data_IF_045428127359
#
_entry.id   IF_045428127359
#
_cell.length_a   1.000
_cell.length_b   1.000
_cell.length_c   1.000
_cell.angle_alpha   90.00
_cell.angle_beta   90.00
_cell.angle_gamma   90.00
#
_symmetry.space_group_name_H-M   'P 1'
#
loop_
_entity.id
_entity.type
_entity.pdbx_description
1 polymer ?
#
# COMPACT_ATOMS: atom_id res chain seq x y z
N UNK A 1 -1.33 -5.56 -19.63
CA UNK A 1 -0.71 -5.90 -18.08
C UNK A 1 -1.24 -4.84 -17.54
N UNK A 2 -1.86 -3.84 -17.81
CA UNK A 2 -2.60 -2.93 -16.81
C UNK A 2 -3.95 -3.44 -16.73
N UNK A 3 -4.47 -4.34 -17.41
CA UNK A 3 -5.89 -5.08 -17.28
C UNK A 3 -5.82 -6.20 -16.47
N UNK A 4 -4.69 -6.81 -16.35
CA UNK A 4 -4.39 -7.82 -15.11
C UNK A 4 -4.46 -6.79 -13.68
N UNK A 5 -4.65 -6.22 -13.58
CA UNK A 5 -4.62 -5.38 -12.45
C UNK A 5 -5.73 -4.77 -11.91
N UNK A 6 -6.74 -4.35 -13.19
CA UNK A 6 -7.95 -3.94 -13.12
C UNK A 6 -9.23 -5.08 -12.65
N UNK A 7 -8.88 -6.57 -13.35
CA UNK A 7 -9.61 -7.95 -12.95
C UNK A 7 -9.39 -8.87 -12.48
N UNK A 8 -9.15 -8.48 -10.71
CA UNK A 8 -9.74 -9.34 -9.84
C UNK A 8 -10.80 -9.49 -9.70
N UNK A 9 -11.52 -10.67 -10.19
CA UNK A 9 -12.94 -11.40 -10.10
C UNK A 9 -12.86 -12.03 -8.63
N UNK A 10 -14.56 -11.22 -8.17
CA UNK A 10 -14.39 -11.52 -6.82
C UNK A 10 -15.23 -12.98 -7.13
N UNK A 11 -15.27 -14.05 -6.45
CA UNK A 11 -15.82 -15.32 -6.80
C UNK A 11 -17.20 -15.14 -5.58
N UNK A 12 -18.09 -15.39 -6.12
CA UNK A 12 -19.18 -15.14 -5.56
C UNK A 12 -20.14 -16.58 -4.72
N UNK A 13 -19.86 -17.41 -5.79
CA UNK A 13 -20.04 -18.51 -5.54
C UNK A 13 -19.30 -19.69 -6.60
N UNK A 14 -19.10 -20.55 -5.99
CA UNK A 14 -18.26 -21.53 -7.05
C UNK A 14 -19.17 -22.66 -7.78
N UNK A 15 -20.32 -22.59 -7.61
CA UNK A 15 -21.46 -23.59 -8.16
C UNK A 15 -21.26 -23.45 -9.42
N UNK A 16 -21.68 -22.54 -10.47
CA UNK A 16 -22.11 -22.35 -11.74
C UNK A 16 -21.09 -21.94 -13.06
N UNK A 17 -20.55 -20.66 -12.23
CA UNK A 17 -19.49 -20.25 -13.42
C UNK A 17 -17.68 -21.23 -13.24
N UNK A 18 -17.31 -21.64 -12.10
CA UNK A 18 -16.17 -22.32 -11.84
C UNK A 18 -15.99 -23.69 -11.62
N UNK A 19 -17.38 -24.41 -11.55
CA UNK A 19 -17.80 -25.86 -11.43
C UNK A 19 -17.03 -26.74 -11.91
N UNK A 20 -16.21 -26.34 -12.84
CA UNK A 20 -14.80 -27.25 -13.92
C UNK A 20 -13.29 -27.21 -12.93
N UNK A 21 -13.30 -25.97 -12.04
CA UNK A 21 -12.48 -25.14 -11.43
C UNK A 21 -12.09 -25.89 -9.75
N UNK A 22 -13.84 -26.07 -9.51
CA UNK A 22 -13.84 -26.90 -8.31
C UNK A 22 -13.46 -28.34 -8.56
N UNK A 23 -13.91 -28.95 -9.22
CA UNK A 23 -13.60 -29.97 -9.46
C UNK A 23 -12.70 -30.85 -9.59
N UNK A 24 -11.59 -29.40 -9.92
CA UNK A 24 -9.87 -29.94 -10.03
C UNK A 24 -9.27 -29.87 -8.80
N UNK A 25 -9.94 -29.15 -8.18
CA UNK A 25 -9.73 -28.54 -6.86
C UNK A 25 -10.10 -30.09 -5.76
N UNK A 26 -10.83 -30.64 -5.93
CA UNK A 26 -11.95 -31.41 -5.06
C UNK A 26 -10.29 -32.41 -5.15
N UNK A 27 -10.02 -32.73 -6.67
CA UNK A 27 -9.16 -34.20 -6.76
C UNK A 27 -7.94 -33.62 -6.40
N UNK A 28 -7.25 -32.80 -6.61
CA UNK A 28 -6.38 -32.25 -6.18
C UNK A 28 -6.07 -32.77 -4.60
N UNK A 29 -7.06 -31.86 -3.91
CA UNK A 29 -7.60 -32.29 -2.32
C UNK A 29 -6.76 -34.00 -1.93
N UNK A 30 -8.27 -34.99 -2.47
CA UNK A 30 -7.95 -36.39 -2.66
C UNK A 30 -6.82 -37.08 -2.74
N UNK A 31 -5.52 -36.47 -4.13
CA UNK A 31 -4.89 -37.20 -3.87
C UNK A 31 -3.33 -36.06 -3.29
N UNK A 32 -3.35 -35.13 -2.57
CA UNK A 32 -3.11 -34.02 -1.59
C UNK A 32 -3.12 -35.19 -0.40
N UNK A 33 -4.50 -35.49 0.07
CA UNK A 33 -4.41 -36.85 1.54
C UNK A 33 -3.91 -37.82 1.19
N UNK A 34 -4.06 -38.68 -0.17
CA UNK A 34 -2.65 -39.67 0.05
C UNK A 34 -1.63 -39.48 -0.39
N UNK A 35 -1.02 -38.71 -0.66
CA UNK A 35 0.20 -37.99 -0.53
C UNK A 35 0.71 -37.88 0.88
N UNK A 36 -0.16 -37.04 1.90
CA UNK A 36 -0.10 -36.80 3.29
C UNK A 36 0.12 -38.26 3.87
N UNK A 37 -0.37 -39.23 3.40
CA UNK A 37 -0.31 -40.61 4.14
C UNK A 37 0.85 -41.25 3.69
N UNK A 38 0.98 -41.07 2.51
CA UNK A 38 2.91 -41.48 2.38
C UNK A 38 3.63 -41.37 3.12
N UNK A 39 3.39 -39.51 3.06
CA UNK A 39 4.55 -38.86 3.80
C UNK A 39 4.97 -39.52 5.30
N UNK A 40 3.82 -39.29 5.87
CA UNK A 40 3.70 -40.11 7.31
C UNK A 40 3.87 -41.21 7.11
N UNK A 41 4.02 -42.22 6.26
CA UNK A 41 4.69 -43.42 6.35
C UNK A 41 6.30 -43.17 6.54
N UNK A 42 6.56 -42.45 5.57
CA UNK A 42 8.20 -42.65 5.20
C UNK A 42 8.86 -42.01 6.52
N UNK A 43 8.29 -40.72 7.15
CA UNK A 43 8.55 -40.33 8.52
C UNK A 43 8.45 -40.95 9.63
N UNK A 44 7.71 -42.43 9.74
CA UNK A 44 7.76 -43.63 10.64
C UNK A 44 8.81 -44.35 9.69
N UNK A 45 8.99 -44.73 8.67
CA UNK A 45 10.34 -44.71 8.34
C UNK A 45 11.73 -44.51 9.03
N UNK A 46 12.02 -43.00 8.85
CA UNK A 46 13.18 -41.74 9.13
C UNK A 46 13.13 -42.15 10.57
N UNK A 47 12.19 -42.31 11.53
CA UNK A 47 12.36 -42.30 12.46
C UNK A 47 13.12 -43.37 13.46
N UNK A 48 13.23 -44.56 12.49
CA UNK A 48 13.80 -45.64 12.90
C UNK A 48 15.29 -45.63 12.62
N UNK A 49 15.75 -44.08 11.73
CA UNK A 49 17.23 -44.59 11.59
C UNK A 49 17.58 -43.68 12.77
N UNK A 50 19.07 -43.81 13.21
CA UNK A 50 20.16 -43.45 14.13
C UNK A 50 19.97 -41.76 14.17
N UNK A 51 19.89 -41.09 15.09
CA UNK A 51 19.17 -39.46 14.80
C UNK A 51 20.65 -38.73 15.20
N UNK A 52 21.88 -40.10 15.84
CA UNK A 52 23.31 -38.73 15.59
C UNK A 52 24.04 -38.54 14.12
N UNK A 53 23.15 -39.67 13.02
CA UNK A 53 23.77 -39.34 11.82
C UNK A 53 23.47 -37.74 10.81
N UNK A 54 24.73 -37.50 10.20
CA UNK A 54 24.33 -36.40 10.15
C UNK A 54 22.77 -35.71 8.86
N UNK A 55 22.75 -37.13 8.14
CA UNK A 55 21.76 -37.56 7.11
C UNK A 55 20.51 -37.24 7.44
N UNK A 56 20.40 -38.33 8.80
CA UNK A 56 18.95 -37.94 9.46
C UNK A 56 18.23 -36.48 9.38
N UNK A 57 19.26 -35.99 10.24
CA UNK A 57 18.72 -34.12 10.53
C UNK A 57 18.41 -33.38 9.33
N UNK A 58 19.16 -33.66 8.18
CA UNK A 58 18.61 -33.32 6.55
C UNK A 58 17.18 -33.66 6.25
N UNK A 59 17.09 -35.07 6.28
CA UNK A 59 16.11 -35.97 5.57
C UNK A 59 14.89 -35.62 6.30
N UNK A 60 14.87 -35.09 7.77
CA UNK A 60 13.61 -35.32 8.79
C UNK A 60 13.43 -33.74 8.61
N UNK A 61 13.91 -32.63 8.55
CA UNK A 61 13.86 -31.88 8.03
C UNK A 61 12.90 -31.11 6.36
N UNK A 62 13.42 -31.84 5.78
CA UNK A 62 12.78 -32.51 4.50
C UNK A 62 11.45 -32.72 4.70
N UNK A 63 11.34 -33.74 4.94
CA UNK A 63 9.90 -34.39 5.54
C UNK A 63 8.79 -33.43 5.94
N UNK A 64 9.63 -33.27 7.11
CA UNK A 64 8.62 -32.06 7.92
C UNK A 64 8.15 -31.12 6.98
N UNK A 65 9.15 -30.12 6.57
CA UNK A 65 8.49 -29.29 5.99
C UNK A 65 7.83 -29.94 4.41
N UNK A 66 7.91 -31.04 3.97
CA UNK A 66 7.26 -31.71 2.87
C UNK A 66 5.68 -31.83 3.27
N UNK A 67 5.70 -32.65 4.90
CA UNK A 67 4.46 -32.88 5.11
C UNK A 67 3.58 -31.58 5.04
N UNK A 68 4.24 -30.06 6.22
CA UNK A 68 3.89 -29.00 6.63
C UNK A 68 3.25 -28.68 4.86
N UNK A 69 4.03 -28.29 4.36
CA UNK A 69 3.31 -27.81 2.84
C UNK A 69 2.10 -28.58 2.56
N UNK A 70 2.02 -29.86 2.45
CA UNK A 70 0.80 -30.09 1.78
C UNK A 70 -0.39 -30.05 2.71
N UNK A 71 -0.40 -29.96 3.94
CA UNK A 71 -1.35 -29.44 5.48
C UNK A 71 -1.84 -28.26 4.93
N UNK A 72 -0.82 -27.32 4.41
CA UNK A 72 -1.43 -25.92 4.25
C UNK A 72 -2.09 -25.74 2.85
N UNK A 73 -1.20 -26.70 2.28
CA UNK A 73 -2.20 -26.95 0.63
C UNK A 73 -3.71 -26.84 0.88
N UNK A 74 -3.96 -28.10 1.50
CA UNK A 74 -5.21 -28.85 1.77
C UNK A 74 -5.83 -28.31 2.57
N UNK A 75 -5.28 -27.28 3.57
CA UNK A 75 -6.19 -26.14 4.24
C UNK A 75 -7.09 -24.80 3.16
N UNK A 76 -5.58 -24.72 2.29
CA UNK A 76 -6.02 -23.67 1.72
C UNK A 76 -6.94 -23.79 0.52
N UNK A 77 -6.66 -25.08 -0.12
CA UNK A 77 -8.17 -25.52 -1.33
C UNK A 77 -9.12 -25.58 -0.41
N UNK A 78 -9.14 -25.88 0.47
CA UNK A 78 -10.40 -26.39 1.50
C UNK A 78 -10.79 -25.04 1.91
N UNK A 79 -10.35 -24.07 2.23
CA UNK A 79 -10.92 -22.59 2.62
C UNK A 79 -11.71 -21.87 1.11
N UNK A 80 -10.97 -22.38 0.05
CA UNK A 80 -11.09 -21.76 -1.30
C UNK A 80 -12.56 -22.53 -1.46
N UNK A 81 -12.50 -23.67 -1.55
CA UNK A 81 -14.00 -24.79 -1.88
C UNK A 81 -15.21 -24.45 -1.01
N UNK A 82 -14.74 -24.18 0.08
CA UNK A 82 -16.07 -24.44 1.34
C UNK A 82 -16.63 -23.34 0.93
N UNK A 83 -15.76 -21.81 0.31
CA UNK A 83 -16.40 -20.62 0.02
C UNK A 83 -17.94 -20.11 0.61
N UNK A 84 -18.23 -20.62 1.94
CA UNK A 84 -19.91 -20.48 2.44
C UNK A 84 -19.73 -19.65 3.47
N UNK A 85 -18.19 -19.08 3.99
CA UNK A 85 -18.37 -18.16 5.03
C UNK A 85 -18.11 -17.13 4.19
N UNK A 86 -19.09 -15.71 4.58
CA UNK A 86 -19.82 -14.42 4.34
C UNK A 86 -18.83 -13.53 4.93
N UNK A 87 -18.16 -13.90 6.03
CA UNK A 87 -17.23 -13.18 6.65
C UNK A 87 -15.65 -12.78 5.64
N UNK A 88 -15.66 -14.05 4.28
CA UNK A 88 -14.30 -13.84 3.84
C UNK A 88 -14.87 -13.49 2.67
N UNK A 89 -13.30 -13.09 2.04
CA UNK A 89 -13.53 -12.35 0.47
C UNK A 89 -12.59 -13.71 -0.32
N UNK A 90 -13.21 -13.98 -1.42
CA UNK A 90 -12.15 -15.00 -2.52
C UNK A 90 -12.40 -14.42 -3.67
N UNK A 91 -11.14 -14.70 -4.64
CA UNK A 91 -10.80 -14.21 -5.42
C UNK A 91 -9.53 -14.56 -6.50
N UNK A 92 -9.87 -13.89 -7.81
CA UNK A 92 -8.54 -14.91 -8.63
C UNK A 92 -7.42 -13.49 -9.03
N UNK A 93 -6.38 -14.01 -8.84
CA UNK A 93 -5.02 -12.84 -9.57
C UNK A 93 -4.54 -13.68 -10.17
N UNK A 94 -4.47 -12.75 -11.68
CA UNK A 94 -3.41 -13.16 -12.92
C UNK A 94 -2.30 -12.53 -12.99
N UNK A 95 -1.34 -12.69 -13.11
CA UNK A 95 -0.15 -12.45 -13.40
C UNK A 95 0.81 -12.87 -14.59
N UNK A 96 0.87 -12.16 -15.60
CA UNK A 96 1.83 -12.59 -16.87
C UNK A 96 2.95 -12.62 -16.67
N UNK A 97 3.78 -13.36 -16.68
CA UNK A 97 5.30 -13.37 -16.18
C UNK A 97 6.34 -13.78 -17.80
N UNK A 98 7.64 -13.14 -18.04
CA UNK A 98 8.48 -13.63 -19.02
C UNK A 98 8.60 -14.73 -19.03
N UNK A 99 8.44 -15.97 -19.57
CA UNK A 99 8.86 -17.52 -19.38
C UNK A 99 10.34 -17.09 -20.54
N UNK A 100 11.34 -18.22 -20.07
CA UNK A 100 12.51 -18.15 -20.96
C UNK A 100 11.86 -18.99 -22.21
N UNK A 101 10.93 -19.39 -22.34
CA UNK A 101 10.28 -20.08 -23.92
C UNK A 101 9.89 -19.04 -24.66
N UNK A 102 9.92 -17.43 -24.55
CA UNK A 102 9.52 -16.76 -25.58
C UNK A 102 8.08 -16.35 -25.37
N UNK A 103 7.16 -16.85 -24.52
CA UNK A 103 5.64 -16.49 -24.49
C UNK A 103 5.56 -16.56 -23.18
N UNK A 104 4.91 -15.36 -23.40
CA UNK A 104 3.92 -14.95 -21.89
C UNK A 104 3.23 -15.94 -21.03
N UNK A 105 3.47 -16.11 -20.14
CA UNK A 105 2.91 -17.19 -19.21
C UNK A 105 1.87 -16.62 -18.22
N UNK A 106 0.87 -16.92 -18.47
CA UNK A 106 -0.10 -16.19 -17.18
C UNK A 106 -0.36 -17.49 -16.08
N UNK A 107 0.34 -16.65 -14.94
CA UNK A 107 0.08 -17.36 -13.57
C UNK A 107 -1.56 -16.45 -12.74
N UNK A 108 -2.00 -17.69 -12.44
CA UNK A 108 -3.05 -17.49 -11.75
C UNK A 108 -2.76 -18.04 -10.42
N UNK A 109 -3.13 -17.22 -9.76
CA UNK A 109 -3.83 -17.65 -7.75
C UNK A 109 -4.88 -17.38 -7.71
N UNK A 110 -5.35 -18.27 -6.25
CA UNK A 110 -6.62 -18.01 -5.93
C UNK A 110 -6.24 -17.70 -4.75
N UNK A 111 -6.84 -16.64 -4.20
CA UNK A 111 -6.35 -15.92 -2.89
C UNK A 111 -7.67 -15.91 -2.12
N UNK A 112 -7.61 -15.93 -0.74
CA UNK A 112 -8.70 -15.88 0.55
C UNK A 112 -8.19 -15.02 1.54
N UNK A 113 -9.36 -14.07 1.86
CA UNK A 113 -9.07 -13.28 3.11
C UNK A 113 -10.28 -13.24 3.86
N UNK A 114 -10.12 -12.79 5.70
CA UNK A 114 -10.98 -12.89 6.13
C UNK A 114 -11.08 -11.24 5.69
N UNK A 115 -12.52 -10.81 5.76
CA UNK A 115 -13.20 -9.18 5.85
C UNK A 115 -12.77 -8.16 6.62
N UNK A 116 -12.88 -8.91 7.94
CA UNK A 116 -12.62 -8.63 9.06
C UNK A 116 -12.15 -9.36 10.15
N UNK A 117 -10.83 -8.96 10.52
CA UNK A 117 -9.93 -9.47 11.53
C UNK A 117 -9.55 -8.94 12.93
N UNK A 118 -10.50 -8.23 12.96
CA UNK A 118 -10.74 -7.37 14.41
C UNK A 118 -11.03 -8.17 16.18
N UNK A 119 -11.65 -9.23 15.47
CA UNK A 119 -12.03 -10.27 16.85
C UNK A 119 -11.02 -11.01 17.16
N UNK A 120 -10.13 -11.44 15.76
CA UNK A 120 -8.90 -12.52 15.83
C UNK A 120 -8.09 -11.77 16.20
N UNK A 121 -7.58 -10.50 16.36
CA UNK A 121 -6.93 -9.47 16.67
C UNK A 121 -6.77 -9.82 18.20
N UNK A 122 -8.27 -9.85 18.27
CA UNK A 122 -8.62 -9.51 20.11
C UNK A 122 -7.67 -10.79 20.87
N UNK A 123 -8.32 -11.96 20.21
CA UNK A 123 -8.15 -13.80 21.07
C UNK A 123 -7.29 -13.63 20.47
N UNK A 124 -6.48 -14.01 19.51
CA UNK A 124 -4.99 -14.01 19.44
C UNK A 124 -3.53 -13.40 19.78
N UNK A 125 -3.98 -12.03 19.76
CA UNK A 125 -2.72 -11.18 20.20
C UNK A 125 -3.00 -10.26 21.83
N UNK A 126 -3.97 -9.51 21.38
CA UNK A 126 -4.63 -8.67 22.80
C UNK A 126 -5.13 -9.52 24.05
N UNK A 127 -5.77 -10.74 24.18
CA UNK A 127 -6.22 -11.19 25.42
C UNK A 127 -5.17 -12.13 25.98
N UNK A 128 -3.93 -11.79 25.21
CA UNK A 128 -2.67 -13.06 25.23
C UNK A 128 -1.87 -12.83 25.95
N UNK A 129 -1.84 -10.98 26.24
CA UNK A 129 -0.44 -10.78 27.02
C UNK A 129 -1.17 -9.87 27.98
N UNK A 130 -0.81 -10.08 28.83
CA UNK A 130 -0.70 -8.88 30.32
C UNK A 130 -0.53 -7.77 30.01
N UNK A 131 0.10 -6.59 29.54
CA UNK A 131 0.19 -5.75 28.95
C UNK A 131 0.66 -5.41 27.46
N UNK A 132 -0.04 -4.82 26.86
CA UNK A 132 0.67 -4.79 25.32
C UNK A 132 0.50 -2.77 25.05
N UNK A 133 1.97 -2.62 24.09
CA UNK A 133 1.66 -1.30 23.63
C UNK A 133 2.05 -1.13 22.22
N UNK A 134 1.03 -0.21 21.86
CA UNK A 134 1.21 -0.24 20.28
C UNK A 134 1.45 1.69 20.23
N UNK A 135 2.20 1.77 19.32
CA UNK A 135 3.14 2.93 19.21
C UNK A 135 3.55 3.43 17.66
N UNK A 136 3.12 4.48 17.06
CA UNK A 136 2.72 4.52 16.14
C UNK A 136 2.70 6.77 16.36
N UNK A 137 3.29 7.13 14.59
CA UNK A 137 2.85 8.36 14.30
C UNK A 137 1.76 8.65 13.73
N UNK A 138 1.27 7.68 13.40
CA UNK A 138 0.03 7.51 12.18
C UNK A 138 -1.67 6.87 12.64
N UNK A 139 -0.85 6.85 14.17
CA UNK A 139 -2.47 6.01 14.80
C UNK A 139 -3.61 6.26 14.50
N UNK A 140 -3.58 8.55 15.00
CA UNK A 140 -4.74 9.30 14.82
C UNK A 140 -5.21 9.46 13.33
N UNK A 141 -6.34 9.62 13.00
CA UNK A 141 -6.98 10.38 12.09
C UNK A 141 -8.14 10.83 12.96
N UNK A 142 -8.24 12.89 12.51
CA UNK A 142 -8.44 13.99 12.48
C UNK A 142 -9.17 13.69 13.98
N UNK A 143 -7.43 13.98 14.70
CA UNK A 143 -7.54 13.79 16.38
C UNK A 143 -8.57 12.97 17.15
N UNK A 144 -8.68 11.49 16.38
CA UNK A 144 -9.09 11.02 17.14
C UNK A 144 -8.45 9.27 16.90
N UNK A 145 -8.49 8.56 17.82
CA UNK A 145 -8.26 6.93 17.58
C UNK A 145 -9.22 5.90 17.47
N UNK A 146 -10.41 6.43 17.39
CA UNK A 146 -11.67 5.77 16.85
C UNK A 146 -11.31 5.22 15.64
N UNK A 147 -10.76 5.38 14.63
CA UNK A 147 -10.65 4.52 13.69
C UNK A 147 -9.57 3.29 13.62
N UNK A 148 -8.55 3.75 14.55
CA UNK A 148 -7.65 2.57 14.66
C UNK A 148 -8.08 1.59 15.54
N UNK A 149 -8.19 2.09 16.62
CA UNK A 149 -9.30 1.29 17.78
C UNK A 149 -10.16 0.30 17.18
N UNK A 150 -11.26 0.67 16.34
CA UNK A 150 -12.20 0.23 15.37
C UNK A 150 -11.43 -1.03 14.70
N UNK A 151 -10.83 -0.84 13.73
CA UNK A 151 -10.30 -1.47 13.25
C UNK A 151 -9.59 -3.00 13.40
N UNK A 152 -8.96 -2.76 14.54
CA UNK A 152 -8.03 -3.37 15.88
C UNK A 152 -9.11 -4.07 16.77
N UNK A 153 -10.17 -3.90 16.71
CA UNK A 153 -11.44 -4.39 17.89
C UNK A 153 -10.94 -3.95 19.42
N UNK A 154 -10.58 -3.08 19.54
CA UNK A 154 -10.53 -1.85 20.63
C UNK A 154 -11.17 -1.23 20.98
N UNK A 155 -12.36 -1.34 20.45
CA UNK A 155 -13.62 0.14 20.81
C UNK A 155 -14.28 -0.18 22.07
N UNK A 156 -14.73 -1.56 22.77
CA UNK A 156 -14.83 -1.98 23.75
C UNK A 156 -13.80 -2.21 25.31
N UNK A 157 -12.64 -1.80 25.58
CA UNK A 157 -11.41 -1.82 25.65
C UNK A 157 -11.84 -1.52 26.86
N UNK A 158 -12.35 -1.31 28.13
CA UNK A 158 -12.37 -0.26 29.34
C UNK A 158 -10.74 0.11 30.09
N UNK A 159 -9.77 -0.74 29.60
CA UNK A 159 -8.46 -0.80 30.22
C UNK A 159 -7.74 -0.10 29.49
N UNK A 160 -8.27 0.28 28.47
CA UNK A 160 -7.39 0.70 27.02
C UNK A 160 -6.85 2.12 27.70
N UNK A 161 -5.64 2.13 27.84
CA UNK A 161 -5.32 3.87 27.91
C UNK A 161 -4.36 4.42 26.62
N UNK A 162 -5.48 5.44 25.82
CA UNK A 162 -4.78 5.60 25.26
C UNK A 162 -4.10 7.79 25.68
N UNK A 163 -2.73 8.26 24.54
CA UNK A 163 -1.73 9.07 24.95
C UNK A 163 -1.34 9.46 23.79
N UNK A 164 -1.55 10.93 23.49
CA UNK A 164 -1.12 11.31 22.63
C UNK A 164 0.31 12.44 22.72
N UNK A 165 1.23 12.01 22.03
CA UNK A 165 2.73 13.42 22.10
C UNK A 165 2.66 14.10 21.42
N UNK A 166 2.53 15.28 21.86
CA UNK A 166 3.77 15.81 20.89
C UNK A 166 4.88 16.36 20.27
N UNK A 167 4.86 16.21 18.80
CA UNK A 167 6.23 16.30 17.80
C UNK A 167 7.10 17.15 18.36
N UNK A 168 8.39 16.61 17.98
CA UNK A 168 9.58 17.45 18.58
C UNK A 168 9.76 17.97 17.35
N UNK A 169 9.00 18.27 16.30
CA UNK A 169 9.31 19.47 15.19
C UNK A 169 8.18 20.48 15.11
N UNK A 170 8.90 21.78 14.66
CA UNK A 170 8.19 22.69 14.71
C UNK A 170 8.33 22.82 13.06
N UNK A 171 7.17 22.19 13.40
CA UNK A 171 6.37 22.15 11.36
C UNK A 171 6.07 23.37 10.85
N UNK A 172 5.30 24.25 12.00
CA UNK A 172 5.24 25.89 11.05
C UNK A 172 6.35 26.73 11.08
N UNK A 173 7.96 26.26 10.85
CA UNK A 173 8.85 26.89 10.91
C UNK A 173 9.80 26.27 9.86
N UNK A 174 9.61 25.15 10.06
CA UNK A 174 10.02 24.11 8.82
C UNK A 174 9.39 24.14 7.76
N UNK A 175 8.15 23.77 7.32
CA UNK A 175 7.45 23.61 6.35
C UNK A 175 6.63 24.84 5.78
N UNK A 176 6.34 25.22 4.28
CA UNK A 176 5.94 25.90 3.64
C UNK A 176 4.54 25.05 2.91
N UNK A 177 3.11 24.92 3.47
CA UNK A 177 2.28 24.38 2.92
C UNK A 177 1.80 24.90 1.78
N UNK A 178 1.25 24.37 0.49
CA UNK A 178 0.66 25.17 -0.26
C UNK A 178 -0.23 23.85 -1.12
N UNK A 179 -1.48 24.22 -0.84
CA UNK A 179 -3.05 23.68 -1.23
C UNK A 179 -3.28 24.68 -2.69
N UNK A 180 -3.61 23.57 -3.53
CA UNK A 180 -4.25 23.86 -4.55
C UNK A 180 -5.70 24.08 -4.29
N UNK A 181 -6.59 25.49 -4.73
CA UNK A 181 -7.93 25.35 -4.77
C UNK A 181 -8.78 26.01 -5.74
N UNK A 182 -7.80 26.13 -7.16
CA UNK A 182 -8.13 26.32 -8.54
C UNK A 182 -9.51 25.72 -9.06
N UNK A 183 -9.59 26.12 -10.19
CA UNK A 183 -11.19 25.45 -10.37
C UNK A 183 -10.48 24.44 -11.83
N UNK A 184 -9.31 24.88 -12.59
CA UNK A 184 -8.83 23.65 -12.99
C UNK A 184 -8.09 22.00 -12.64
N UNK A 185 -8.82 21.39 -13.48
CA UNK A 185 -7.86 19.87 -12.94
C UNK A 185 -6.65 20.01 -13.16
N UNK A 186 -5.34 20.62 -12.53
CA UNK A 186 -4.17 20.65 -13.09
C UNK A 186 -3.40 19.10 -12.66
N UNK A 187 -4.09 18.10 -11.62
CA UNK A 187 -3.86 16.67 -11.76
C UNK A 187 -4.34 15.82 -12.40
N UNK A 188 -5.06 16.31 -13.08
CA UNK A 188 -5.95 15.15 -14.13
C UNK A 188 -5.30 15.10 -15.47
N UNK A 189 -4.87 16.52 -15.83
CA UNK A 189 -4.03 16.76 -16.94
C UNK A 189 -2.32 16.43 -16.97
N UNK A 190 -1.73 15.56 -17.81
CA UNK A 190 -0.71 15.28 -17.61
C UNK A 190 0.42 16.48 -18.58
N UNK A 191 -0.58 17.87 -19.48
CA UNK A 191 0.17 18.20 -19.72
C UNK A 191 0.44 19.48 -18.62
N UNK A 192 -0.72 19.76 -18.01
CA UNK A 192 -0.54 21.25 -17.15
C UNK A 192 0.21 20.77 -15.90
N UNK A 193 0.20 19.64 -15.71
CA UNK A 193 0.86 18.67 -14.42
C UNK A 193 2.72 18.66 -15.03
N UNK A 194 2.90 18.75 -16.25
CA UNK A 194 3.83 18.77 -16.79
C UNK A 194 4.69 19.94 -16.59
N UNK A 195 3.65 21.13 -17.03
CA UNK A 195 4.17 22.60 -16.72
C UNK A 195 4.64 22.74 -15.61
N UNK A 196 3.76 23.01 -14.58
CA UNK A 196 3.91 22.58 -13.03
C UNK A 196 4.66 22.27 -12.46
N UNK A 197 5.03 20.91 -12.37
CA UNK A 197 6.05 20.10 -12.00
C UNK A 197 7.63 20.94 -12.77
N UNK A 198 7.85 21.25 -14.06
CA UNK A 198 8.55 21.89 -14.70
C UNK A 198 9.23 23.26 -13.87
N UNK A 199 7.90 24.13 -13.96
CA UNK A 199 7.73 25.54 -13.52
C UNK A 199 9.01 25.74 -12.12
N UNK A 200 8.33 24.86 -11.14
CA UNK A 200 8.53 24.27 -9.72
C UNK A 200 9.91 24.23 -9.54
N UNK A 201 10.25 22.81 -10.15
CA UNK A 201 11.59 22.89 -10.44
C UNK A 201 12.70 23.93 -10.86
N UNK A 202 12.17 24.43 -12.01
CA UNK A 202 13.08 25.77 -12.13
C UNK A 202 13.29 26.67 -11.42
N UNK A 203 12.36 27.08 -11.01
CA UNK A 203 12.16 28.13 -9.88
C UNK A 203 12.95 28.00 -8.48
N UNK A 204 12.94 26.74 -7.79
CA UNK A 204 13.95 25.86 -6.88
C UNK A 204 15.00 25.89 -7.23
N UNK A 205 15.20 24.82 -7.86
CA UNK A 205 16.51 23.52 -8.25
C UNK A 205 17.05 23.09 -7.27
N UNK A 206 15.47 22.58 -6.26
CA UNK A 206 16.06 21.69 -5.24
C UNK A 206 15.08 20.69 -5.11
N UNK A 207 15.98 19.15 -4.65
CA UNK A 207 15.24 18.34 -4.70
C UNK A 207 13.99 17.83 -4.16
N UNK A 208 13.25 17.37 -5.45
CA UNK A 208 11.86 17.28 -5.77
C UNK A 208 11.35 16.10 -5.68
N UNK A 209 10.61 15.17 -4.68
CA UNK A 209 9.51 13.88 -5.32
C UNK A 209 8.19 14.53 -5.45
N UNK A 210 7.58 14.06 -6.27
CA UNK A 210 6.48 13.70 -6.77
C UNK A 210 5.56 12.80 -6.69
N UNK A 211 4.44 12.31 -5.89
CA UNK A 211 3.78 11.46 -5.24
C UNK A 211 2.67 11.25 -6.52
N UNK A 212 3.04 10.09 -6.94
CA UNK A 212 1.52 9.61 -8.03
C UNK A 212 0.76 8.74 -7.62
N UNK A 213 -0.60 8.25 -7.72
CA UNK A 213 -1.63 7.52 -7.90
C UNK A 213 -1.93 6.74 -9.03
N UNK A 214 -1.17 7.21 -10.06
CA UNK A 214 -1.47 6.50 -11.36
C UNK A 214 0.00 6.19 -11.81
N UNK A 215 0.52 4.70 -12.34
CA UNK A 215 1.46 5.08 -13.19
C UNK A 215 1.46 5.11 -14.64
N UNK A 216 0.15 5.45 -15.19
CA UNK A 216 -0.09 6.24 -16.28
C UNK A 216 0.30 7.48 -16.50
N UNK A 217 -0.15 7.83 -15.60
CA UNK A 217 -0.02 9.58 -15.37
C UNK A 217 1.14 10.14 -15.14
N UNK A 218 2.01 8.82 -14.47
CA UNK A 218 3.43 9.47 -13.93
C UNK A 218 4.32 9.32 -15.28
N UNK A 219 3.99 8.25 -16.22
CA UNK A 219 4.95 8.29 -17.14
C UNK A 219 4.54 8.95 -18.16
N UNK A 220 3.28 9.57 -18.38
CA UNK A 220 3.14 10.79 -19.11
C UNK A 220 3.56 12.03 -18.94
N UNK A 221 3.36 12.26 -17.58
CA UNK A 221 4.15 13.47 -17.39
C UNK A 221 5.96 13.13 -17.75
N UNK A 222 6.38 12.24 -17.02
CA UNK A 222 7.89 12.34 -17.24
C UNK A 222 8.31 12.02 -18.78
N UNK A 223 7.32 11.65 -19.87
CA UNK A 223 7.46 12.01 -21.16
C UNK A 223 7.97 13.86 -21.43
N UNK A 224 6.10 14.13 -21.63
CA UNK A 224 6.09 15.68 -21.55
C UNK A 224 7.53 16.34 -21.03
N UNK A 225 7.79 16.15 -19.15
CA UNK A 225 9.32 17.01 -18.93
C UNK A 225 10.11 17.01 -20.06
N UNK A 226 10.71 15.69 -20.49
CA UNK A 226 11.96 15.65 -21.14
C UNK A 226 11.80 15.97 -22.42
N UNK A 227 10.52 16.65 -23.35
CA UNK A 227 10.22 17.30 -24.32
C UNK A 227 10.30 18.71 -23.95
N UNK A 228 10.33 19.21 -22.84
CA UNK A 228 10.47 20.67 -22.75
C UNK A 228 11.92 21.19 -22.82
N UNK A 229 12.19 22.36 -23.86
CA UNK A 229 13.67 23.37 -23.66
C UNK A 229 14.21 23.11 -22.03
N UNK A 230 15.45 23.03 -23.01
CA UNK A 230 16.30 22.63 -20.95
C UNK A 230 16.06 21.22 -20.02
N UNK A 231 15.10 20.43 -20.76
CA UNK A 231 14.97 19.25 -19.69
C UNK A 231 15.98 18.37 -20.21
N UNK A 232 16.95 18.44 -20.26
CA UNK A 232 18.28 17.56 -20.49
C UNK A 232 19.07 17.64 -19.09
N UNK A 233 18.83 19.00 -19.02
CA UNK A 233 19.65 19.10 -17.45
C UNK A 233 18.96 18.68 -16.47
N UNK A 234 18.03 18.00 -16.54
CA UNK A 234 16.90 18.10 -15.22
C UNK A 234 17.46 16.31 -15.06
N UNK A 235 18.07 15.97 -13.98
CA UNK A 235 18.11 14.72 -13.50
C UNK A 235 16.70 13.90 -13.13
N UNK A 236 15.86 13.37 -13.72
CA UNK A 236 14.83 12.75 -13.78
C UNK A 236 14.65 11.70 -13.46
N UNK A 237 14.27 11.06 -11.84
CA UNK A 237 14.32 9.82 -11.74
C UNK A 237 12.86 9.54 -11.45
N UNK A 238 12.11 8.30 -12.78
CA UNK A 238 10.90 8.00 -12.79
C UNK A 238 11.39 6.39 -12.25
N UNK A 239 10.21 6.27 -11.60
CA UNK A 239 9.92 4.80 -10.95
C UNK A 239 9.42 3.79 -12.37
N UNK A 240 9.67 2.82 -13.13
CA UNK A 240 9.46 2.43 -14.70
C UNK A 240 10.09 1.26 -14.19
N UNK A 241 9.46 0.37 -15.26
CA UNK A 241 10.03 -1.24 -15.16
C UNK A 241 11.83 -1.27 -15.41
N UNK A 242 12.40 -1.85 -14.12
CA UNK A 242 13.45 -1.72 -14.17
C UNK A 242 14.38 -1.00 -14.16
N UNK A 243 13.71 -0.02 -12.97
CA UNK A 243 14.80 1.17 -11.89
C UNK A 243 14.22 0.23 -10.78
N UNK A 244 15.36 0.27 -9.69
CA UNK A 244 15.18 -0.45 -8.60
C UNK A 244 15.46 0.85 -7.65
N UNK A 245 14.07 0.76 -6.64
CA UNK A 245 14.67 1.88 -5.74
C UNK A 245 15.71 2.45 -4.94
N UNK A 246 16.65 1.12 -4.89
CA UNK A 246 18.36 1.56 -4.35
C UNK A 246 19.28 2.83 -5.58
N UNK A 247 19.04 2.28 -6.92
CA UNK A 247 19.35 2.81 -8.14
C UNK A 247 18.59 4.64 -7.91
N UNK A 248 17.49 4.33 -7.80
CA UNK A 248 16.86 5.63 -7.54
C UNK A 248 17.31 6.51 -6.88
N UNK A 249 17.36 6.41 -5.33
CA UNK A 249 17.74 6.96 -4.20
C UNK A 249 18.88 7.22 -4.52
N UNK A 250 19.70 6.10 -5.25
CA UNK A 250 21.48 6.43 -5.63
C UNK A 250 21.94 7.57 -6.61
N UNK A 251 20.57 7.99 -7.40
CA UNK A 251 20.46 8.63 -8.27
C UNK A 251 20.14 10.55 -7.56
N UNK A 252 19.14 10.31 -6.62
CA UNK A 252 18.95 11.77 -5.57
C UNK A 252 20.12 12.09 -4.96
N UNK A 253 20.33 10.99 -4.22
CA UNK A 253 21.92 11.62 -3.54
C UNK A 253 23.16 12.09 -4.81
N UNK A 254 23.27 11.53 -5.59
CA UNK A 254 24.11 12.39 -6.82
C UNK A 254 24.08 13.45 -7.56
N UNK A 255 22.65 13.87 -6.75
CA UNK A 255 22.01 15.10 -7.65
C UNK A 255 21.12 16.13 -6.80
N UNK A 256 21.79 17.20 -6.74
CA UNK A 256 21.55 17.77 -5.78
C UNK A 256 20.53 18.81 -5.98
N UNK A 257 19.66 18.95 -7.29
CA UNK A 257 18.64 19.20 -8.07
C UNK A 257 17.51 17.77 -8.76
N UNK A 258 17.76 16.85 -8.31
CA UNK A 258 16.96 15.49 -8.60
C UNK A 258 15.55 15.61 -8.47
N UNK A 259 14.69 15.29 -9.77
CA UNK A 259 13.74 15.14 -9.44
C UNK A 259 12.96 13.59 -9.50
N UNK A 260 12.36 12.91 -8.85
CA UNK A 260 12.06 12.16 -8.53
C UNK A 260 10.57 11.96 -8.35
N UNK A 261 9.68 10.77 -9.46
CA UNK A 261 8.72 10.58 -9.62
C UNK A 261 7.66 9.02 -9.35
N UNK A 262 7.32 9.25 -7.80
CA UNK A 262 7.10 7.88 -7.51
C UNK A 262 5.57 7.55 -7.55
N UNK A 263 5.36 6.69 -6.93
CA UNK A 263 3.94 5.65 -6.62
C UNK A 263 3.88 5.26 -5.58
N UNK A 264 3.25 4.90 -5.42
CA UNK A 264 2.50 3.82 -3.60
C UNK A 264 3.77 3.17 -3.19
N UNK A 265 4.73 2.84 -4.11
CA UNK A 265 6.03 1.91 -3.45
C UNK A 265 6.91 3.11 -2.63
N UNK A 266 6.65 4.51 -3.01
CA UNK A 266 7.34 5.59 -2.34
C UNK A 266 6.45 5.98 -1.78
N UNK A 267 5.36 5.91 -1.37
CA UNK A 267 4.57 6.46 0.16
C UNK A 267 4.77 6.17 1.40
N UNK A 268 5.37 4.86 1.04
CA UNK A 268 5.77 3.69 2.29
C UNK A 268 7.31 3.43 2.27
N UNK A 269 8.20 3.17 3.01
CA UNK A 269 9.36 2.37 3.02
C UNK A 269 10.55 3.01 2.45
N UNK A 270 10.72 4.53 2.31
CA UNK A 270 11.80 5.07 1.32
C UNK A 270 12.07 6.01 2.61
N UNK A 271 13.35 5.88 2.74
CA UNK A 271 13.98 7.01 3.87
C UNK A 271 14.48 8.17 3.05
N UNK A 272 14.39 9.05 3.14
CA UNK A 272 15.65 10.56 2.16
C UNK A 272 15.58 11.86 3.80
N UNK A 273 16.51 11.32 4.42
CA UNK A 273 16.82 12.02 5.21
C UNK A 273 17.69 13.41 4.94
N UNK A 274 17.48 14.26 5.59
CA UNK A 274 17.94 15.75 5.21
C UNK A 274 17.73 16.62 4.11
N UNK A 275 19.12 17.00 3.67
CA UNK A 275 18.14 17.79 2.10
C UNK A 275 17.93 17.10 0.62
N UNK A 276 17.99 15.31 1.15
CA UNK A 276 17.77 14.77 0.28
C UNK A 276 16.27 14.65 -0.70
N UNK A 277 15.29 15.49 0.26
CA UNK A 277 14.01 15.62 -0.04
C UNK A 277 13.61 17.46 0.18
N UNK A 278 13.81 18.26 -0.61
CA UNK A 278 13.41 19.26 -0.26
C UNK A 278 12.14 20.19 -0.32
N UNK A 279 11.25 19.74 -1.72
CA UNK A 279 9.88 19.64 -2.48
C UNK A 279 9.49 18.31 -2.39
N UNK A 280 8.82 18.24 -1.75
CA UNK A 280 7.37 16.87 -1.86
C UNK A 280 5.77 17.66 -2.67
N UNK A 281 5.46 17.02 -3.35
CA UNK A 281 4.11 17.42 -4.74
C UNK A 281 3.75 16.08 -4.25
N UNK A 282 2.05 16.24 -3.90
CA UNK A 282 1.19 15.60 -3.78
C UNK A 282 0.19 15.44 -4.85
N UNK A 283 -0.02 14.70 -6.22
CA UNK A 283 -0.99 14.81 -7.23
C UNK A 283 -1.99 14.64 -7.04
N UNK A 284 -2.40 14.04 -6.30
CA UNK A 284 -4.02 12.90 -5.95
C UNK A 284 -3.78 12.87 -4.98
N UNK A 285 -4.69 12.59 -4.03
CA UNK A 285 -5.01 12.34 -2.53
C UNK A 285 -4.67 10.49 -3.15
N UNK A 286 -3.91 9.62 -1.78
CA UNK A 286 -4.13 8.10 -2.13
C UNK A 286 -5.03 7.01 -1.92
N UNK A 287 -5.81 7.54 -2.55
CA UNK A 287 -6.98 6.68 -2.20
C UNK A 287 -6.75 5.61 -2.94
N UNK A 288 -7.62 4.43 -1.96
CA UNK A 288 -7.14 2.76 -2.60
C UNK A 288 -8.52 2.93 -3.78
N UNK A 289 -8.01 1.68 -4.32
CA UNK A 289 -8.70 1.24 -5.53
C UNK A 289 -9.55 0.88 -5.47
N UNK A 290 -10.98 1.37 -5.97
CA UNK A 290 -12.00 0.61 -5.40
C UNK A 290 -12.85 -0.58 -5.91
N UNK A 291 -12.33 -1.34 -6.54
CA UNK A 291 -12.36 -2.46 -7.28
C UNK A 291 -11.24 -3.40 -6.89
N UNK A 292 -10.54 -3.09 -5.81
CA UNK A 292 -9.63 -4.31 -4.85
C UNK A 292 -10.68 -4.90 -4.23
N UNK A 293 -10.60 -6.28 -4.13
CA UNK A 293 -11.13 -7.70 -3.97
C UNK A 293 -11.33 -7.27 -2.37
N UNK A 294 -10.54 -6.75 -1.37
CA UNK A 294 -10.31 -6.64 0.31
C UNK A 294 -11.30 -5.05 0.48
N UNK A 295 -10.82 -4.31 -0.61
CA UNK A 295 -11.73 -2.96 -0.06
C UNK A 295 -13.10 -2.98 -0.53
N UNK A 296 -13.10 -3.52 -1.48
CA UNK A 296 -14.58 -4.27 -1.50
C UNK A 296 -15.21 -4.66 -0.98
N UNK A 297 -15.37 -5.22 -0.44
CA UNK A 297 -15.58 -6.51 0.22
C UNK A 297 -15.87 -5.91 1.82
N UNK A 298 -14.71 -5.18 2.35
CA UNK A 298 -14.75 -4.26 3.30
C UNK A 298 -15.78 -3.43 3.52
N UNK A 299 -15.78 -2.41 2.15
CA UNK A 299 -16.56 -1.34 2.47
C UNK A 299 -18.20 -1.99 2.35
N UNK A 300 -18.45 -2.88 1.46
CA UNK A 300 -19.62 -3.52 1.79
C UNK A 300 -20.05 -4.08 3.01
N UNK A 301 -19.19 -4.21 3.61
CA UNK A 301 -19.35 -5.35 4.80
C UNK A 301 -19.57 -4.21 5.72
N UNK A 302 -19.28 -3.01 6.27
CA UNK A 302 -19.36 -1.63 6.56
C UNK A 302 -20.92 -1.50 6.37
N UNK A 303 -21.20 -0.99 5.25
CA UNK A 303 -22.43 -0.27 4.68
C UNK A 303 -23.49 -1.68 5.08
N UNK A 304 -23.06 -2.84 4.90
CA UNK A 304 -24.53 -3.72 4.90
C UNK A 304 -24.58 -3.27 6.98
N UNK A 305 -23.70 -2.71 7.95
CA UNK A 305 -23.79 -2.90 8.98
C UNK A 305 -24.24 -1.27 9.67
N UNK A 306 -24.99 -0.52 8.08
CA UNK A 306 -25.62 0.88 8.24
C UNK A 306 -23.88 1.81 8.78
N UNK A 307 -23.02 1.43 8.42
CA UNK A 307 -21.58 2.17 8.50
C UNK A 307 -21.36 2.77 6.96
N UNK A 308 -21.49 4.41 6.99
CA UNK A 308 -20.52 4.59 5.83
C UNK A 308 -18.97 4.27 5.58
N UNK A 309 -19.54 3.64 4.40
CA UNK A 309 -17.77 2.84 4.23
C UNK A 309 -16.96 4.01 3.68
N UNK A 310 -17.26 4.92 3.04
CA UNK A 310 -16.47 6.16 2.74
C UNK A 310 -15.85 6.88 3.72
N UNK A 311 -16.58 7.40 4.48
CA UNK A 311 -16.41 8.31 5.50
C UNK A 311 -15.51 7.61 6.52
N UNK A 312 -15.97 6.06 7.55
CA UNK A 312 -15.32 5.62 8.08
C UNK A 312 -14.37 4.51 7.90
N UNK A 313 -13.86 4.33 6.54
CA UNK A 313 -12.96 3.53 6.02
C UNK A 313 -11.87 4.04 5.34
N UNK A 314 -12.74 4.51 3.89
CA UNK A 314 -11.95 4.71 2.52
C UNK A 314 -11.02 6.71 2.77
N UNK A 315 -11.72 6.84 3.76
CA UNK A 315 -11.10 8.50 3.78
C UNK A 315 -10.11 8.58 5.15
N UNK A 316 -10.66 7.86 6.36
CA UNK A 316 -9.33 7.39 6.85
C UNK A 316 -8.58 6.93 6.48
N UNK A 317 -8.38 5.68 5.58
CA UNK A 317 -6.66 4.72 4.98
C UNK A 317 -6.16 5.81 4.48
N UNK A 318 -6.53 6.60 3.34
CA UNK A 318 -6.34 7.90 2.98
C UNK A 318 -5.32 8.43 3.72
N UNK A 319 -5.91 9.38 4.67
CA UNK A 319 -5.47 10.09 5.00
C UNK A 319 -4.11 9.85 6.06
N UNK A 320 -4.36 8.46 6.59
CA UNK A 320 -2.94 8.02 6.92
C UNK A 320 -2.09 7.85 5.97
N UNK A 321 -2.09 7.81 4.84
CA UNK A 321 -1.43 7.61 3.70
C UNK A 321 -1.00 8.72 3.62
N UNK A 322 -1.75 9.77 2.87
CA UNK A 322 -1.23 11.06 3.00
C UNK A 322 -0.11 11.64 3.75
N UNK A 323 -0.39 11.68 5.11
CA UNK A 323 0.42 11.98 6.74
C UNK A 323 1.64 11.21 6.23
N UNK A 324 1.77 10.13 6.00
CA UNK A 324 2.85 9.21 6.03
C UNK A 324 3.71 10.08 4.66
N UNK A 325 3.32 10.49 3.63
CA UNK A 325 3.80 10.55 2.84
C UNK A 325 4.63 12.33 3.12
N UNK A 326 3.29 13.10 3.48
CA UNK A 326 4.04 14.60 4.13
C UNK A 326 5.20 14.15 5.24
N UNK A 327 5.23 13.29 5.65
CA UNK A 327 6.38 12.67 7.02
C UNK A 327 7.45 12.05 6.44
N UNK A 328 7.89 12.17 5.02
CA UNK A 328 9.16 12.25 4.05
C UNK A 328 9.58 13.52 4.26
N UNK A 329 9.06 14.72 4.34
CA UNK A 329 9.77 15.78 4.11
C UNK A 329 10.60 16.11 5.20
N UNK A 330 10.05 15.87 6.36
CA UNK A 330 10.57 16.72 7.85
C UNK A 330 10.97 15.42 8.38
N UNK A 331 11.89 14.72 9.00
CA UNK A 331 12.67 13.81 9.43
C UNK A 331 13.48 13.72 10.62
N UNK A 332 14.16 15.40 10.48
CA UNK A 332 14.98 15.66 11.56
C UNK A 332 14.03 17.41 11.96
N UNK A 333 15.01 17.82 13.16
CA UNK A 333 14.84 18.94 13.75
C UNK A 333 15.42 19.87 13.20
N UNK A 334 16.25 20.09 11.66
CA UNK A 334 16.71 21.21 10.83
C UNK A 334 16.43 20.55 9.70
N UNK A 335 15.48 19.85 9.05
CA UNK A 335 15.23 19.79 7.97
C UNK A 335 13.46 21.11 7.96
N UNK A 336 14.13 21.55 6.34
CA UNK A 336 13.00 22.30 6.27
C UNK A 336 12.59 21.95 5.12
N UNK A 337 11.33 22.52 4.39
CA UNK A 337 10.90 21.83 3.00
C UNK A 337 9.58 23.16 2.32
N UNK A 338 9.06 22.58 1.31
CA UNK A 338 7.93 22.68 0.93
C UNK A 338 7.01 21.84 0.17
N UNK A 339 6.08 21.66 1.28
CA UNK A 339 4.69 20.60 1.03
C UNK A 339 3.61 21.23 0.04
N UNK A 340 3.65 20.71 -1.28
CA UNK A 340 2.90 20.80 -2.22
C UNK A 340 1.31 19.62 -2.85
N UNK A 341 0.03 20.22 -2.26
CA UNK A 341 -0.91 19.10 -2.93
C UNK A 341 -1.84 20.05 -3.77
N UNK A 342 -1.94 19.15 -4.94
CA UNK A 342 -2.80 19.52 -6.14
C UNK A 342 -4.51 19.26 -6.29
N UNK A 343 -4.51 18.33 -5.03
CA UNK A 343 -5.96 17.43 -5.39
C UNK A 343 -6.95 18.34 -4.48
N UNK A 344 -7.56 19.44 -5.35
CA UNK A 344 -8.46 20.53 -5.54
C UNK A 344 -9.74 19.94 -4.24
N UNK A 345 -10.04 18.84 -4.69
CA UNK A 345 -11.38 18.34 -3.26
C UNK A 345 -10.74 18.26 -2.05
N UNK A 346 -9.87 18.54 -1.59
CA UNK A 346 -9.44 19.12 -0.08
C UNK A 346 -9.90 20.03 0.15
N UNK A 347 -10.00 21.51 -0.36
CA UNK A 347 -10.84 22.61 -0.58
C UNK A 347 -12.25 22.35 -1.14
N UNK A 348 -12.41 21.76 -1.87
CA UNK A 348 -13.86 21.97 -2.46
C UNK A 348 -15.20 20.50 -2.18
N UNK A 349 -14.25 19.70 -0.92
CA UNK A 349 -15.37 18.36 -0.41
C UNK A 349 -15.03 18.48 0.99
N UNK A 350 -16.49 18.28 1.74
CA UNK A 350 -16.88 18.26 3.23
C UNK A 350 -15.30 17.25 3.52
N UNK A 351 -15.06 16.40 3.26
CA UNK A 351 -14.09 15.70 3.64
C UNK A 351 -12.97 16.13 3.80
N UNK A 352 -12.64 16.75 3.11
CA UNK A 352 -11.39 17.89 2.52
C UNK A 352 -10.82 18.11 4.01
N UNK A 353 -11.50 18.40 5.03
CA UNK A 353 -10.97 19.29 6.35
C UNK A 353 -10.23 18.07 7.24
N UNK A 354 -10.70 16.95 7.13
CA UNK A 354 -9.85 15.53 7.66
C UNK A 354 -8.38 15.82 7.00
N UNK A 355 -7.90 16.18 5.63
CA UNK A 355 -6.97 16.24 5.28
C UNK A 355 -6.43 17.49 5.34
N UNK A 356 -6.53 18.49 5.74
CA UNK A 356 -6.14 19.56 6.22
C UNK A 356 -5.51 19.22 7.70
N UNK A 357 -6.55 18.70 8.42
CA UNK A 357 -6.23 18.55 9.96
C UNK A 357 -5.46 17.49 9.71
N UNK A 358 -4.74 16.43 8.86
CA UNK A 358 -4.26 16.09 8.82
C UNK A 358 -2.40 16.61 9.06
N UNK A 359 -2.28 17.37 8.42
CA UNK A 359 -1.15 18.12 7.73
C UNK A 359 -0.89 19.16 9.36
N UNK A 360 -0.14 19.35 10.15
CA UNK A 360 0.46 20.20 11.56
C UNK A 360 0.84 21.34 10.69
N UNK A 361 0.61 22.01 9.76
CA UNK A 361 0.59 23.41 9.28
C UNK A 361 -0.44 23.98 8.36
N UNK A 362 -0.83 24.98 8.74
CA UNK A 362 -1.67 25.60 7.66
C UNK A 362 -1.49 26.15 6.60
N UNK A 363 -2.46 25.61 5.68
CA UNK A 363 -2.17 25.58 3.86
C UNK A 363 -2.18 27.25 3.64
N UNK A 364 -1.20 27.22 2.73
CA UNK A 364 -1.76 28.49 1.69
C UNK A 364 -2.03 28.37 0.44
N UNK A 365 -3.01 28.75 0.98
CA UNK A 365 -3.82 28.61 -0.85
C UNK A 365 -3.26 29.10 -1.84
N UNK A 366 -3.17 28.42 -3.37
CA UNK A 366 -3.01 28.89 -4.31
C UNK A 366 -3.83 28.64 -5.72
N UNK A 367 -4.53 29.21 -6.75
CA UNK A 367 -4.70 29.15 -7.87
C UNK A 367 -4.08 29.00 -9.21
N UNK A 368 -3.00 30.16 -9.24
CA UNK A 368 -1.72 30.18 -10.53
C UNK A 368 -0.27 29.85 -9.55
N UNK A 369 -0.25 28.78 -9.73
CA UNK A 369 1.36 28.29 -9.38
C UNK A 369 2.54 29.11 -10.20
N UNK A 370 2.24 30.24 -10.56
CA UNK A 370 3.13 31.41 -10.79
C UNK A 370 3.24 32.43 -9.73
N UNK A 371 2.38 32.48 -8.35
CA UNK A 371 2.73 32.83 -7.50
C UNK A 371 3.33 31.99 -6.11
N UNK A 372 3.49 31.35 -6.48
CA UNK A 372 4.90 30.47 -5.56
C UNK A 372 6.42 30.86 -6.18
N UNK A 373 6.58 31.55 -5.27
CA UNK A 373 7.83 32.25 -5.53
C UNK A 373 8.80 31.90 -3.98
N UNK A 374 10.59 31.75 -4.89
CA UNK A 374 11.30 31.23 -4.05
C UNK A 374 11.96 32.32 -2.75
#
# INVERSE_FOLDING_TARGET
REKAYQDRPIIKSIDDEYATVYNELSRLINSSKDLLLNYSNLRKVVQKIDPTKKDYRFLHSVLDRGYDGIISLIETINIITQNQNKEWVYWIEGDYFKSSSKEDELRLSLQASEIDISIKLKDNIFNRFNSLVLTSATIKVDDSFNYFLSRNGLSDNDELIVSDFNSPFSYSDQVEYYQYNGMKDIAGDPFELSEFIYYIHKTFQKRTMVLFTSVKMLSDVAKNIKEKPGSKDIPLFAQSKGASKPSIINGMHLNKNGLLFGTNSFWEGVDFPGELLEILIVVKLPFDVPTDPMIKSYSGFLDRGGVNSFMNYTVPECAIKYRQGFGRLIRTIYDSGIFISLDNRITNKRYGEIFLNTIPVDPINFSDYRTIEN
#
